data_IF_121394731353
#
_entry.id   IF_121394731353
#
_cell.length_a   1.000
_cell.length_b   1.000
_cell.length_c   1.000
_cell.angle_alpha   90.00
_cell.angle_beta   90.00
_cell.angle_gamma   90.00
#
_symmetry.space_group_name_H-M   'P 1'
#
loop_
_entity.id
_entity.type
_entity.pdbx_description
1 polymer ?
#
# COMPACT_ATOMS: atom_id res chain seq x y z
N UNK A 1 4.28 18.39 -8.89
CA UNK A 1 4.40 19.10 -7.80
C UNK A 1 4.75 18.26 -6.54
N UNK A 2 5.69 18.77 -5.74
CA UNK A 2 6.15 18.81 -4.73
C UNK A 2 4.63 17.51 -4.23
N UNK A 3 3.86 17.82 -3.99
CA UNK A 3 2.93 17.47 -3.21
C UNK A 3 2.86 15.73 -3.48
N UNK A 4 3.63 15.10 -4.25
CA UNK A 4 3.51 13.37 -4.52
C UNK A 4 4.82 13.28 -3.55
N UNK A 5 5.63 13.75 -3.59
CA UNK A 5 6.82 13.63 -2.99
C UNK A 5 6.44 13.75 -0.94
N UNK A 6 6.09 15.05 -1.01
CA UNK A 6 5.22 15.04 0.63
C UNK A 6 4.56 13.32 0.92
N UNK A 7 3.80 13.59 0.03
CA UNK A 7 2.59 12.21 0.47
C UNK A 7 3.08 11.09 1.05
N UNK A 8 4.36 10.85 0.74
CA UNK A 8 5.26 9.80 1.05
C UNK A 8 6.39 9.82 1.83
N UNK A 9 6.08 10.61 3.00
CA UNK A 9 6.89 11.10 3.89
C UNK A 9 6.87 9.96 4.71
N UNK A 10 7.57 9.09 5.98
CA UNK A 10 7.49 8.14 6.61
C UNK A 10 7.55 8.60 7.83
N UNK A 11 7.75 9.56 8.20
CA UNK A 11 7.88 10.07 10.00
C UNK A 11 6.86 9.24 10.79
N UNK A 12 5.61 9.10 10.22
CA UNK A 12 4.55 8.63 11.16
C UNK A 12 4.73 7.18 11.34
N UNK A 13 5.27 6.48 9.95
CA UNK A 13 5.91 4.72 9.68
C UNK A 13 6.59 4.26 10.68
N UNK A 14 7.87 5.69 10.87
CA UNK A 14 9.22 5.05 11.49
C UNK A 14 8.68 5.45 13.08
N UNK A 15 7.71 6.22 13.47
CA UNK A 15 7.62 6.24 15.05
C UNK A 15 6.67 5.19 15.15
N UNK A 16 5.21 4.91 14.40
CA UNK A 16 4.90 3.15 14.65
C UNK A 16 5.43 2.46 14.55
N UNK A 17 6.44 1.69 14.38
CA UNK A 17 7.61 0.86 14.67
C UNK A 17 8.10 0.79 15.13
N UNK A 18 9.01 2.16 15.76
CA UNK A 18 9.53 1.82 17.17
C UNK A 18 8.33 1.70 18.09
N UNK A 19 7.35 2.05 18.30
CA UNK A 19 6.68 1.42 19.28
C UNK A 19 6.05 0.37 19.59
N UNK A 20 6.60 -0.60 18.75
CA UNK A 20 5.77 -2.10 18.26
C UNK A 20 6.47 -3.15 18.34
N UNK A 21 7.58 -2.89 19.46
CA UNK A 21 8.62 -3.77 19.53
C UNK A 21 8.40 -4.76 20.62
N UNK A 22 8.27 -5.97 20.01
CA UNK A 22 7.72 -7.31 21.00
C UNK A 22 9.06 -7.87 21.81
N UNK A 23 9.02 -8.92 22.46
CA UNK A 23 9.91 -9.32 23.16
C UNK A 23 11.16 -10.08 22.48
N UNK A 24 11.07 -10.62 21.17
CA UNK A 24 11.88 -11.01 20.43
C UNK A 24 12.55 -10.01 19.50
N UNK A 25 12.45 -8.49 19.83
CA UNK A 25 12.64 -7.80 18.66
C UNK A 25 11.99 -7.98 17.64
N UNK A 26 10.69 -8.10 17.33
CA UNK A 26 10.10 -7.85 15.97
C UNK A 26 9.01 -7.08 15.85
N UNK A 27 9.79 -5.96 14.83
CA UNK A 27 8.94 -4.58 15.15
C UNK A 27 7.92 -4.59 13.71
N UNK A 28 6.67 -4.14 14.81
CA UNK A 28 5.08 -4.18 14.24
C UNK A 28 4.63 -2.97 13.89
N UNK A 29 3.76 -2.25 12.91
CA UNK A 29 3.04 -1.46 12.65
C UNK A 29 1.85 -1.19 13.57
N UNK A 30 0.88 -0.64 13.65
CA UNK A 30 -0.59 -0.84 14.29
C UNK A 30 -1.29 -1.08 13.35
N UNK A 31 -1.90 -1.98 13.55
CA UNK A 31 -3.63 -1.88 12.87
C UNK A 31 -3.98 -0.35 12.75
N UNK A 32 -4.15 -0.62 11.12
CA UNK A 32 -5.02 0.34 10.32
C UNK A 32 -6.04 0.34 9.52
N UNK A 33 -7.26 0.67 9.83
CA UNK A 33 -8.56 0.54 9.63
C UNK A 33 -9.19 1.90 9.46
N UNK A 34 -9.33 1.82 7.83
CA UNK A 34 -9.33 3.38 7.22
C UNK A 34 -11.02 2.99 6.09
N UNK A 35 -11.41 3.73 6.64
CA UNK A 35 -13.03 3.51 5.96
C UNK A 35 -13.65 4.77 4.70
N UNK A 36 -13.82 5.08 3.72
CA UNK A 36 -13.76 5.74 2.92
C UNK A 36 -15.38 5.49 1.71
N UNK A 37 -15.95 6.67 1.76
CA UNK A 37 -17.27 6.72 1.13
C UNK A 37 -17.47 7.36 -0.44
N UNK A 38 -17.73 6.70 -1.58
CA UNK A 38 -17.49 8.11 -2.68
C UNK A 38 -18.40 7.32 -3.25
N UNK A 39 -19.05 8.34 -4.46
CA UNK A 39 -19.37 8.55 -5.85
C UNK A 39 -18.56 7.83 -6.88
N UNK A 40 -19.39 6.70 -7.62
CA UNK A 40 -18.69 6.19 -8.82
C UNK A 40 -19.43 6.01 -10.05
N UNK A 41 -19.61 6.31 -11.40
CA UNK A 41 -20.30 6.38 -11.98
C UNK A 41 -22.10 6.42 -11.15
N UNK A 42 -21.85 7.37 -11.03
CA UNK A 42 -23.73 7.33 -10.13
C UNK A 42 -23.88 6.63 -9.31
N UNK A 43 -23.04 5.97 -8.78
CA UNK A 43 -23.65 5.13 -7.60
C UNK A 43 -22.30 5.09 -6.33
N UNK A 44 -23.10 4.47 -5.31
CA UNK A 44 -22.67 5.15 -3.85
C UNK A 44 -21.75 3.87 -3.37
N UNK A 45 -20.03 3.45 -3.50
CA UNK A 45 -19.58 2.89 -2.56
C UNK A 45 -18.77 3.42 -1.25
N UNK A 46 -18.72 2.19 -0.44
CA UNK A 46 -18.00 1.81 1.04
C UNK A 46 -17.04 0.96 0.97
N UNK A 47 -15.51 2.15 1.09
CA UNK A 47 -14.36 1.30 0.79
C UNK A 47 -14.22 0.72 2.33
N UNK A 48 -13.56 -0.13 2.90
CA UNK A 48 -12.68 -0.44 3.99
C UNK A 48 -11.13 -1.17 3.52
N UNK A 49 -10.46 -0.48 3.91
CA UNK A 49 -9.05 -1.17 4.24
C UNK A 49 -8.38 -1.08 5.53
N UNK A 50 -8.49 -2.22 5.98
CA UNK A 50 -7.60 -2.97 7.08
C UNK A 50 -6.02 -3.36 6.69
N UNK A 51 -5.37 -2.45 7.32
CA UNK A 51 -3.89 -3.46 7.46
C UNK A 51 -3.52 -3.70 8.94
N UNK A 52 -2.97 -4.85 8.89
CA UNK A 52 -2.52 -5.49 9.93
C UNK A 52 -1.02 -6.00 9.87
N UNK A 53 -0.03 -6.30 10.83
CA UNK A 53 1.21 -7.05 11.01
C UNK A 53 0.45 -8.73 10.88
N UNK A 54 1.34 -9.19 10.06
CA UNK A 54 0.68 -10.89 9.42
C UNK A 54 1.64 -11.86 10.17
N UNK A 55 2.06 -11.99 11.25
CA UNK A 55 2.64 -13.13 11.20
C UNK A 55 3.02 -14.66 11.05
N UNK A 56 2.04 -14.76 9.77
CA UNK A 56 2.12 -16.20 8.49
C UNK A 56 2.84 -15.49 8.13
N UNK A 57 3.71 -13.92 7.64
CA UNK A 57 4.21 -13.50 6.46
C UNK A 57 5.97 -14.00 7.16
N UNK A 58 6.77 -14.39 6.21
CA UNK A 58 7.95 -14.42 6.27
C UNK A 58 8.19 -13.01 6.89
N UNK A 59 9.42 -13.29 8.26
CA UNK A 59 9.84 -11.95 8.93
C UNK A 59 11.06 -11.08 7.85
N UNK A 60 10.85 -9.94 8.05
CA UNK A 60 11.80 -9.46 6.90
C UNK A 60 12.98 -8.66 7.80
N UNK A 61 13.78 -8.77 7.15
CA UNK A 61 14.94 -8.67 8.36
C UNK A 61 16.03 -7.22 7.24
N UNK A 62 16.25 -6.30 7.80
CA UNK A 62 16.82 -5.09 7.06
C UNK A 62 18.64 -5.30 6.77
N UNK A 63 19.13 -4.14 6.85
CA UNK A 63 21.13 -4.15 6.56
C UNK A 63 21.14 -4.54 7.81
N UNK A 64 20.65 -3.54 9.08
CA UNK A 64 21.40 -3.87 10.45
C UNK A 64 20.99 -4.78 10.91
N UNK A 65 20.17 -5.72 10.49
CA UNK A 65 19.66 -7.00 11.12
C UNK A 65 18.44 -6.46 11.99
N UNK A 66 17.68 -6.08 12.39
CA UNK A 66 16.26 -5.36 12.60
C UNK A 66 15.24 -6.29 11.76
N UNK A 67 14.24 -6.88 13.19
CA UNK A 67 13.32 -7.89 12.33
C UNK A 67 12.46 -7.24 12.28
N UNK A 68 11.22 -7.16 10.99
CA UNK A 68 10.26 -6.63 10.53
C UNK A 68 9.24 -7.69 10.89
N UNK A 69 7.75 -7.77 11.31
CA UNK A 69 6.72 -8.36 10.59
C UNK A 69 5.86 -7.69 9.46
N UNK A 70 6.09 -7.99 8.54
CA UNK A 70 5.01 -7.88 7.27
C UNK A 70 3.73 -7.49 7.57
N UNK A 71 3.27 -6.98 6.43
CA UNK A 71 1.62 -6.92 6.93
C UNK A 71 0.91 -7.67 5.48
N UNK A 72 -0.28 -7.66 5.78
CA UNK A 72 -1.32 -7.98 4.84
C UNK A 72 -2.55 -6.97 4.69
N UNK A 73 -2.80 -6.38 4.04
CA UNK A 73 -4.20 -5.78 3.80
C UNK A 73 -5.34 -6.18 3.39
N UNK A 74 -6.24 -6.34 3.78
CA UNK A 74 -7.84 -6.19 3.52
C UNK A 74 -8.42 -5.27 2.61
N UNK A 75 -9.09 -5.31 1.75
CA UNK A 75 -9.68 -4.06 0.65
C UNK A 75 -10.81 -4.90 0.43
N UNK A 76 -11.88 -4.07 1.15
CA UNK A 76 -13.40 -4.64 1.01
C UNK A 76 -14.06 -3.02 0.53
N UNK A 77 -15.03 -3.56 -0.25
CA UNK A 77 -15.50 -2.18 -1.61
C UNK A 77 -17.03 -2.97 -1.72
N UNK A 78 -18.03 -2.16 -1.00
CA UNK A 78 -19.25 -2.31 -1.11
C UNK A 78 -20.34 -1.40 -1.48
N UNK A 79 -21.40 -1.88 -2.47
CA UNK A 79 -22.28 -0.82 -3.28
C UNK A 79 -23.61 -1.72 -3.06
N UNK A 80 -24.25 -0.54 -2.43
CA UNK A 80 -25.79 -1.03 -2.28
C UNK A 80 -25.93 -2.10 -1.45
N UNK A 81 -25.05 -2.73 -0.49
CA UNK A 81 -24.96 -3.63 0.11
C UNK A 81 -24.42 -5.20 -0.02
N UNK A 82 -24.47 -4.69 -1.54
CA UNK A 82 -23.40 -5.95 -2.28
C UNK A 82 -21.98 -6.02 -2.35
N UNK A 83 -21.18 -7.00 -2.21
CA UNK A 83 -19.25 -7.22 -1.61
C UNK A 83 -19.10 -7.07 -3.55
N UNK A 84 -18.90 -5.68 -3.65
CA UNK A 84 -17.68 -5.89 -5.05
C UNK A 84 -16.19 -6.27 -5.17
N UNK A 85 -15.97 -5.91 -4.04
CA UNK A 85 -14.41 -6.63 -3.81
C UNK A 85 -13.91 -7.25 -2.39
N UNK A 86 -13.33 -8.31 -2.02
CA UNK A 86 -13.64 -8.55 -0.72
C UNK A 86 -11.70 -9.74 -0.71
N UNK A 87 -10.71 -8.93 -0.88
CA UNK A 87 -9.20 -9.36 -1.20
C UNK A 87 -8.24 -8.81 -0.13
N UNK A 88 -7.11 -9.89 -0.17
CA UNK A 88 -6.67 -9.57 0.94
C UNK A 88 -4.98 -9.36 -0.08
N UNK A 89 -4.40 -8.59 0.33
CA UNK A 89 -2.93 -8.66 -0.30
C UNK A 89 -1.98 -8.81 0.66
N UNK A 90 -0.88 -8.81 0.05
CA UNK A 90 0.59 -9.02 0.53
C UNK A 90 1.61 -8.53 -0.55
N UNK A 91 2.65 -8.15 0.17
CA UNK A 91 3.63 -7.85 -0.53
C UNK A 91 4.17 -9.02 -1.49
N UNK A 92 3.66 -10.01 -1.69
CA UNK A 92 3.66 -11.11 -2.97
C UNK A 92 2.85 -10.72 -3.54
N UNK A 93 1.56 -9.91 -3.70
CA UNK A 93 0.41 -9.36 -4.74
C UNK A 93 1.67 -8.61 -5.68
N UNK A 94 2.49 -7.84 -5.23
CA UNK A 94 3.18 -7.10 -6.15
C UNK A 94 4.06 -7.36 -6.78
N UNK A 95 4.50 -8.60 -6.83
CA UNK A 95 6.01 -9.62 -6.85
C UNK A 95 6.39 -9.19 -8.20
N UNK A 96 5.72 -9.09 -9.51
CA UNK A 96 5.75 -8.84 -10.76
C UNK A 96 6.41 -7.36 -10.91
N UNK A 97 5.84 -6.36 -10.27
CA UNK A 97 6.07 -5.13 -10.21
C UNK A 97 7.45 -4.44 -9.54
N UNK A 98 8.10 -5.29 -8.85
CA UNK A 98 9.02 -4.51 -7.65
C UNK A 98 10.29 -5.66 -8.03
N UNK A 99 11.33 -4.80 -8.13
CA UNK A 99 12.33 -5.82 -8.20
C UNK A 99 12.92 -6.80 -6.87
N UNK A 100 13.17 -8.02 -7.49
CA UNK A 100 13.18 -9.01 -6.62
C UNK A 100 14.03 -8.59 -5.16
N UNK A 101 15.07 -7.75 -5.49
CA UNK A 101 16.14 -7.46 -4.42
C UNK A 101 15.60 -6.66 -3.70
N UNK A 102 14.72 -5.37 -4.16
CA UNK A 102 13.97 -4.97 -2.91
C UNK A 102 12.56 -5.15 -2.26
N UNK A 103 12.01 -6.63 -3.12
CA UNK A 103 11.11 -6.69 -1.91
C UNK A 103 11.61 -8.27 -0.72
N UNK A 104 12.73 -8.40 -1.16
CA UNK A 104 13.48 -9.22 0.15
C UNK A 104 13.32 -8.55 1.60
N UNK A 105 13.78 -7.10 0.97
CA UNK A 105 14.35 -6.32 2.43
C UNK A 105 12.99 -5.39 2.61
N UNK A 106 11.74 -5.23 1.73
CA UNK A 106 11.03 -4.63 2.13
C UNK A 106 9.49 -4.67 2.73
N UNK A 107 8.31 -3.80 3.37
CA UNK A 107 7.01 -4.29 4.09
C UNK A 107 5.86 -3.98 3.03
N UNK A 108 5.29 -4.13 3.15
CA UNK A 108 4.18 -3.47 2.72
C UNK A 108 3.37 -3.04 3.29
N UNK A 109 3.41 -1.34 2.99
CA UNK A 109 3.77 -0.01 4.15
C UNK A 109 2.12 -0.36 4.49
N UNK A 110 1.70 0.18 3.37
CA UNK A 110 -0.09 0.88 2.97
C UNK A 110 -0.71 0.70 1.82
N UNK A 111 -2.09 1.14 2.06
CA UNK A 111 -2.83 1.04 1.01
C UNK A 111 -4.10 2.25 0.70
N UNK A 112 -4.43 3.12 0.51
CA UNK A 112 -5.33 4.22 0.59
C UNK A 112 -6.06 4.53 -0.78
N UNK A 113 -7.44 4.76 -0.69
CA UNK A 113 -8.14 5.03 -1.08
C UNK A 113 -7.39 6.89 -2.02
N UNK A 114 -7.40 6.10 -3.70
CA UNK A 114 -6.68 7.51 -4.06
C UNK A 114 -7.81 8.79 -4.84
N UNK A 115 -8.65 7.65 -5.82
CA UNK A 115 -9.23 8.36 -6.74
C UNK A 115 -10.44 7.97 -7.75
N UNK A 116 -11.11 7.97 -8.59
CA UNK A 116 -12.00 7.58 -9.33
C UNK A 116 -11.50 8.01 -10.73
N UNK A 117 -11.43 6.69 -11.82
CA UNK A 117 -11.17 7.43 -13.13
C UNK A 117 -12.17 6.99 -14.30
N UNK A 118 -12.25 6.81 -15.09
CA UNK A 118 -13.18 6.18 -16.32
C UNK A 118 -12.57 4.97 -16.43
N UNK A 119 -11.52 4.23 -15.91
CA UNK A 119 -11.26 2.81 -15.87
C UNK A 119 -11.89 2.28 -14.61
N UNK A 120 -11.77 3.27 -13.65
CA UNK A 120 -12.03 2.33 -12.51
C UNK A 120 -11.18 2.82 -10.69
N UNK A 121 -11.61 2.45 -9.70
CA UNK A 121 -11.16 3.00 -8.46
C UNK A 121 -9.95 2.73 -8.51
N UNK A 122 -9.44 3.93 -7.79
CA UNK A 122 -7.93 3.91 -7.94
C UNK A 122 -7.45 4.07 -6.41
N UNK A 123 -6.76 3.00 -5.82
CA UNK A 123 -6.18 2.90 -4.88
C UNK A 123 -4.36 3.24 -4.99
N UNK A 124 -4.30 3.44 -3.87
CA UNK A 124 -2.49 3.57 -3.74
C UNK A 124 -1.39 2.79 -2.85
N UNK A 125 -0.58 2.34 -3.34
CA UNK A 125 -0.17 1.39 -2.32
C UNK A 125 1.02 1.70 -2.65
N UNK A 126 2.16 0.98 -0.92
CA UNK A 126 3.54 1.26 -1.30
C UNK A 126 4.12 0.42 -0.73
N UNK A 127 5.14 -0.15 -1.21
CA UNK A 127 6.34 -1.48 -0.26
C UNK A 127 7.47 -0.45 -0.02
N UNK A 128 8.08 -0.44 0.75
CA UNK A 128 9.07 0.60 1.54
C UNK A 128 10.29 -0.83 2.56
N UNK A 129 11.32 0.13 2.26
CA UNK A 129 12.35 -0.40 3.37
C UNK A 129 11.81 -0.23 4.81
N UNK A 130 11.72 -0.82 5.90
CA UNK A 130 11.36 -0.39 6.90
C UNK A 130 12.61 0.58 7.43
N UNK A 131 12.21 1.88 8.48
CA UNK A 131 12.57 3.28 8.95
C UNK A 131 13.80 3.98 7.76
N UNK A 132 13.19 3.63 6.56
CA UNK A 132 14.04 4.44 5.70
C UNK A 132 12.73 5.22 4.99
N UNK A 133 13.44 6.39 3.83
CA UNK A 133 12.67 6.71 2.96
C UNK A 133 12.57 5.80 1.87
N UNK A 134 13.19 4.80 1.74
CA UNK A 134 13.15 3.69 0.35
C UNK A 134 11.60 3.48 0.25
N UNK A 135 10.94 3.33 -0.90
CA UNK A 135 9.73 3.10 -1.11
C UNK A 135 9.33 3.03 -2.23
N UNK A 136 8.62 1.90 -3.09
CA UNK A 136 8.28 2.08 -4.37
C UNK A 136 6.74 2.24 -4.25
N UNK A 137 5.92 3.16 -5.50
CA UNK A 137 4.85 3.07 -5.36
C UNK A 137 4.34 2.71 -6.59
N UNK A 138 3.08 2.42 -5.55
CA UNK A 138 1.99 1.09 -6.67
C UNK A 138 0.82 1.37 -6.87
N UNK A 139 -0.14 1.07 -7.60
CA UNK A 139 -1.81 1.59 -7.63
C UNK A 139 -2.46 0.33 -8.12
N UNK A 140 -3.64 0.30 -7.66
CA UNK A 140 -4.30 -0.84 -7.79
C UNK A 140 -5.96 -0.13 -8.20
N UNK A 141 -6.51 -0.92 -9.81
CA UNK A 141 -7.71 0.11 -10.40
C UNK A 141 -8.39 -1.34 -10.16
N UNK A 142 -9.88 -0.95 -9.42
CA UNK A 142 -10.88 -1.61 -9.40
C UNK A 142 -11.86 -1.54 -10.03
N UNK A 143 -12.11 -2.58 -11.48
CA UNK A 143 -13.11 -2.13 -12.36
C UNK A 143 -14.50 -1.85 -11.64
N UNK A 144 -15.44 -1.15 -12.40
CA UNK A 144 -16.70 -1.49 -11.84
C UNK A 144 -17.37 -2.33 -11.42
N UNK A 145 -16.68 -3.78 -11.90
CA UNK A 145 -17.61 -5.04 -12.10
C UNK A 145 -16.61 -5.72 -11.84
N UNK A 146 -15.15 -5.51 -10.62
CA UNK A 146 -14.72 -5.58 -9.79
C UNK A 146 -13.03 -6.66 -9.98
N UNK A 147 -13.06 -5.79 -10.97
CA UNK A 147 -11.67 -6.79 -11.75
C UNK A 147 -10.21 -5.71 -11.16
N UNK A 148 -9.54 -6.53 -10.95
CA UNK A 148 -8.45 -5.77 -10.07
C UNK A 148 -7.22 -5.54 -11.06
N UNK A 149 -6.52 -4.57 -10.83
CA UNK A 149 -5.36 -4.03 -12.24
C UNK A 149 -4.32 -3.86 -11.46
N UNK A 150 -3.10 -4.31 -11.00
CA UNK A 150 -2.08 -3.60 -10.87
C UNK A 150 -1.23 -3.31 -11.49
N UNK A 151 -0.41 -2.07 -10.96
CA UNK A 151 0.59 -1.29 -12.15
C UNK A 151 1.36 -0.33 -10.93
N UNK A 152 2.38 -0.34 -11.28
CA UNK A 152 3.84 0.69 -10.49
C UNK A 152 3.82 1.98 -11.12
N UNK A 153 3.73 2.70 -10.21
CA UNK A 153 3.12 4.11 -10.29
C UNK A 153 4.85 4.66 -10.85
N UNK A 154 4.87 5.73 -12.02
CA UNK A 154 5.65 6.18 -12.48
C UNK A 154 6.11 7.87 -11.62
N UNK A 155 7.17 7.79 -11.15
CA UNK A 155 6.90 9.29 -10.72
C UNK A 155 7.85 9.87 -11.38
N UNK A 156 7.82 10.58 -11.99
CA UNK A 156 8.85 11.14 -12.43
C UNK A 156 8.23 11.21 -13.49
N UNK A 157 8.06 11.18 -13.10
CA UNK A 157 8.44 11.68 -13.56
C UNK A 157 8.53 12.26 -13.99
N UNK A 158 8.65 12.21 -13.64
CA UNK A 158 9.42 12.71 -13.56
C UNK A 158 9.73 12.74 -14.30
N UNK A 159 9.30 12.59 -14.65
CA UNK A 159 9.75 13.50 -15.19
C UNK A 159 9.88 13.69 -15.83
N UNK A 160 9.42 14.35 -16.10
CA UNK A 160 9.84 14.45 -16.94
C UNK A 160 10.38 14.80 -16.87
N UNK A 161 10.87 14.98 -16.50
CA UNK A 161 11.45 14.74 -16.98
C UNK A 161 11.76 15.05 -17.78
N UNK A 162 11.87 15.34 -17.33
CA UNK A 162 11.84 15.62 -18.15
C UNK A 162 11.95 15.85 -18.91
N UNK A 163 11.94 16.06 -18.56
CA UNK A 163 11.73 16.30 -19.36
C UNK A 163 12.02 17.15 -19.99
N UNK A 164 12.05 17.03 -19.73
CA UNK A 164 12.67 17.18 -20.26
C UNK A 164 12.72 17.52 -21.02
N UNK A 165 12.70 17.59 -21.16
CA UNK A 165 13.35 17.41 -21.41
C UNK A 165 12.90 17.93 -22.47
#
# INVERSE_FOLDING_TARGET
SSAASDVYKRQDIQVLMKDSVDANGLQRMQVSDSKTSFTYKGKEYQSSVVRRPDDSLPVVINEQGDKFVDNSITLRITSGGKSIVDKVFTKESFASLVDAKFMKHSILEGLVYDKTTPQGIVYAASVCYPQSDLYIPLSITVSADGKISLAKEELLEDLHETDSI
#
